data_IF_558475431932
#
_entry.id   IF_558475431932
#
_cell.length_a   1.000
_cell.length_b   1.000
_cell.length_c   1.000
_cell.angle_alpha   90.00
_cell.angle_beta   90.00
_cell.angle_gamma   90.00
#
_symmetry.space_group_name_H-M   'P 1'
#
loop_
_entity.id
_entity.type
_entity.pdbx_description
1 polymer ?
#
# COMPACT_ATOMS: atom_id res chain seq x y z
N UNK A 1 5.11 28.65 0.84
CA UNK A 1 5.89 27.35 1.02
C UNK A 1 4.92 26.42 0.66
N UNK A 2 5.44 25.50 0.05
CA UNK A 2 4.99 24.29 -0.28
C UNK A 2 5.03 23.26 1.09
N UNK A 3 4.42 22.02 1.15
CA UNK A 3 5.14 20.97 2.50
C UNK A 3 6.20 20.63 2.17
N UNK A 4 6.95 20.58 0.90
CA UNK A 4 8.24 19.94 0.72
C UNK A 4 9.15 20.90 1.24
N UNK A 5 9.27 22.40 0.73
CA UNK A 5 10.28 23.17 1.40
C UNK A 5 10.05 23.74 2.45
N UNK A 6 8.76 23.46 3.41
CA UNK A 6 8.86 23.60 5.05
C UNK A 6 9.08 22.49 5.67
N UNK A 7 9.85 21.17 5.25
CA UNK A 7 10.51 20.12 5.82
C UNK A 7 12.08 20.52 5.84
N UNK A 8 12.40 20.80 4.00
CA UNK A 8 13.54 20.34 3.59
C UNK A 8 14.27 21.99 3.82
N UNK A 9 13.59 22.99 3.84
CA UNK A 9 14.19 24.40 3.85
C UNK A 9 14.77 24.73 2.03
N UNK A 10 14.20 24.10 0.88
CA UNK A 10 14.41 24.41 -0.27
C UNK A 10 13.33 23.56 -1.07
N UNK A 11 13.15 24.28 -2.14
CA UNK A 11 12.42 23.78 -3.73
C UNK A 11 12.36 22.77 -4.02
N UNK A 12 11.56 21.36 -4.03
CA UNK A 12 11.92 20.65 -5.06
C UNK A 12 12.49 21.36 -6.51
N UNK A 13 13.40 20.55 -6.91
CA UNK A 13 14.24 21.05 -8.35
C UNK A 13 14.39 19.43 -9.15
N UNK A 14 15.94 19.82 -9.40
CA UNK A 14 16.32 18.62 -10.19
C UNK A 14 16.53 17.04 -8.97
N UNK A 15 16.16 15.71 -9.93
CA UNK A 15 16.70 14.87 -8.93
C UNK A 15 17.37 14.70 -8.04
N UNK A 16 18.82 14.87 -8.95
CA UNK A 16 20.12 15.24 -8.21
C UNK A 16 20.79 16.11 -6.94
N UNK A 17 20.07 17.05 -7.42
CA UNK A 17 20.15 18.42 -6.46
C UNK A 17 19.65 18.22 -5.84
N UNK A 18 18.32 17.30 -5.52
CA UNK A 18 17.30 17.02 -4.13
C UNK A 18 18.06 16.08 -3.13
N UNK A 19 19.06 14.55 -3.79
CA UNK A 19 19.69 13.86 -3.69
C UNK A 19 20.74 14.35 -2.87
N UNK A 20 21.48 15.66 -3.41
CA UNK A 20 22.55 16.02 -2.90
C UNK A 20 22.44 16.96 -1.22
N UNK A 21 21.04 16.99 -1.04
CA UNK A 21 21.04 18.06 -0.06
C UNK A 21 19.70 17.19 1.29
N UNK A 22 19.71 16.14 0.67
CA UNK A 22 19.05 15.29 2.23
C UNK A 22 20.08 13.84 1.96
N UNK A 23 20.16 13.52 3.44
CA UNK A 23 20.29 12.10 3.86
C UNK A 23 20.26 11.65 4.72
N UNK A 24 20.05 10.30 4.93
CA UNK A 24 19.52 8.90 5.46
C UNK A 24 20.76 8.98 6.84
N UNK A 25 20.12 9.05 8.08
CA UNK A 25 21.26 8.90 9.27
C UNK A 25 20.27 7.96 10.03
N UNK A 26 20.62 7.02 10.37
CA UNK A 26 19.91 5.87 10.87
C UNK A 26 18.58 5.83 10.41
N UNK A 27 17.68 6.19 10.88
CA UNK A 27 16.07 6.12 10.84
C UNK A 27 15.42 7.27 10.56
N UNK A 28 16.23 8.93 10.17
CA UNK A 28 16.10 9.76 10.17
C UNK A 28 16.47 10.60 8.51
N UNK A 29 15.49 10.98 7.91
CA UNK A 29 15.94 11.82 6.86
C UNK A 29 16.39 13.23 7.99
N UNK A 30 17.74 13.83 6.81
CA UNK A 30 18.28 15.21 7.49
C UNK A 30 18.59 15.85 6.19
N UNK A 31 17.84 17.28 6.26
CA UNK A 31 18.03 18.03 5.33
C UNK A 31 19.39 18.98 5.55
N UNK A 32 20.30 18.93 5.13
CA UNK A 32 21.86 19.54 4.82
C UNK A 32 21.35 21.03 4.57
N UNK A 33 20.24 21.78 4.26
CA UNK A 33 19.97 23.73 4.16
C UNK A 33 19.54 23.40 5.23
N UNK A 34 18.81 22.90 6.15
CA UNK A 34 18.00 23.76 7.13
C UNK A 34 18.47 23.07 8.52
N UNK A 35 19.11 21.65 8.44
CA UNK A 35 19.26 21.08 9.85
C UNK A 35 18.09 20.30 10.05
N UNK A 36 17.32 20.34 9.67
CA UNK A 36 15.94 19.81 10.29
C UNK A 36 15.99 17.98 10.07
N UNK A 37 15.03 17.34 11.12
CA UNK A 37 15.37 16.14 10.92
C UNK A 37 13.92 15.20 11.27
N UNK A 38 13.58 14.21 10.71
CA UNK A 38 11.95 13.93 10.76
C UNK A 38 12.33 11.89 10.74
N UNK A 39 11.79 11.36 11.45
CA UNK A 39 11.81 10.11 11.80
C UNK A 39 10.81 9.72 10.22
N UNK A 40 11.84 8.42 9.31
CA UNK A 40 11.34 7.82 8.29
C UNK A 40 11.14 6.33 9.09
N UNK A 41 11.51 5.66 10.06
CA UNK A 41 11.62 4.74 10.39
C UNK A 41 11.99 3.69 9.03
N UNK A 42 11.10 2.58 9.50
CA UNK A 42 11.80 1.22 8.38
C UNK A 42 10.88 0.48 6.99
N UNK A 43 11.42 1.10 5.98
CA UNK A 43 10.40 0.05 5.15
C UNK A 43 11.39 -0.82 4.48
N UNK A 44 10.03 -2.03 4.22
CA UNK A 44 10.08 -3.70 3.86
C UNK A 44 9.10 -3.56 2.95
N UNK A 45 9.47 -4.80 2.05
CA UNK A 45 8.55 -5.16 0.77
C UNK A 45 8.17 -6.89 1.58
N UNK A 46 7.68 -7.02 2.34
CA UNK A 46 7.35 -8.52 2.86
C UNK A 46 6.37 -9.13 2.07
N UNK A 47 6.43 -10.31 1.49
CA UNK A 47 5.56 -10.96 0.99
C UNK A 47 4.32 -11.90 1.64
N UNK A 48 3.25 -11.34 1.30
CA UNK A 48 1.90 -12.31 2.05
C UNK A 48 2.94 -13.79 2.54
N UNK A 49 3.40 -14.57 1.85
CA UNK A 49 3.66 -15.77 2.63
C UNK A 49 4.65 -15.56 3.09
N UNK A 50 5.57 -14.71 3.79
CA UNK A 50 6.59 -14.50 4.76
C UNK A 50 5.76 -13.63 5.88
N UNK A 51 5.05 -12.75 5.96
CA UNK A 51 3.71 -12.36 6.74
C UNK A 51 2.95 -13.65 7.15
N UNK A 52 2.50 -14.65 6.64
CA UNK A 52 1.83 -15.79 7.27
C UNK A 52 2.68 -16.58 7.91
N UNK A 53 4.16 -16.65 7.77
CA UNK A 53 5.38 -17.24 8.36
C UNK A 53 5.46 -16.34 9.60
N UNK A 54 5.53 -15.20 10.08
CA UNK A 54 5.42 -14.45 11.34
C UNK A 54 4.51 -14.35 12.36
N UNK A 55 3.03 -14.71 11.81
CA UNK A 55 2.45 -14.35 12.78
C UNK A 55 1.07 -15.60 12.93
N UNK A 56 1.06 -16.00 14.01
CA UNK A 56 0.14 -16.89 15.06
C UNK A 56 -1.49 -16.31 14.67
N UNK A 57 -2.37 -16.70 13.70
CA UNK A 57 -3.53 -15.95 13.69
C UNK A 57 -4.60 -16.48 14.47
N UNK A 58 -4.57 -17.72 15.61
CA UNK A 58 -5.22 -17.87 16.69
C UNK A 58 -4.57 -17.12 18.04
N UNK A 59 -4.91 -16.16 18.23
CA UNK A 59 -4.83 -15.43 19.64
C UNK A 59 -5.99 -16.26 20.74
N UNK A 60 -7.13 -16.21 20.19
CA UNK A 60 -8.09 -16.44 20.97
C UNK A 60 -9.20 -14.78 21.31
N UNK A 61 -8.52 -13.71 20.89
CA UNK A 61 -9.82 -12.50 20.93
C UNK A 61 -10.32 -11.94 19.92
N UNK A 62 -11.16 -12.10 19.53
CA UNK A 62 -11.60 -12.02 18.63
C UNK A 62 -11.16 -10.42 18.18
N UNK A 63 -11.04 -10.12 16.73
CA UNK A 63 -10.73 -8.91 15.85
C UNK A 63 -12.26 -8.02 15.68
N UNK A 64 -12.32 -6.97 15.90
CA UNK A 64 -13.56 -6.14 16.04
C UNK A 64 -13.75 -5.21 14.83
N UNK A 65 -14.60 -4.79 14.37
CA UNK A 65 -14.85 -4.53 13.26
C UNK A 65 -15.17 -3.13 12.90
N UNK A 66 -15.30 -2.01 13.03
CA UNK A 66 -15.99 -0.53 12.86
C UNK A 66 -15.85 0.18 11.47
N UNK A 67 -16.66 1.22 11.26
CA UNK A 67 -16.77 2.28 10.64
C UNK A 67 -16.11 3.43 10.73
N UNK A 68 -15.20 4.28 10.18
CA UNK A 68 -14.36 5.35 10.73
C UNK A 68 -15.01 6.41 9.18
N UNK A 69 -15.10 7.41 9.11
CA UNK A 69 -15.41 8.74 8.74
C UNK A 69 -14.22 9.62 8.61
N UNK A 70 -13.52 9.93 7.61
CA UNK A 70 -11.89 10.86 8.32
C UNK A 70 -11.17 11.15 6.69
N UNK A 71 -10.85 12.32 7.33
CA UNK A 71 -9.92 12.26 5.93
C UNK A 71 -8.50 12.15 6.60
N UNK A 72 -7.89 10.84 5.54
CA UNK A 72 -7.09 10.39 5.62
C UNK A 72 -5.96 10.65 6.00
N UNK A 73 -5.16 12.26 5.91
CA UNK A 73 -3.87 12.80 6.30
C UNK A 73 -4.58 13.45 7.95
N UNK A 74 -5.91 14.26 8.29
CA UNK A 74 -6.12 14.37 9.33
C UNK A 74 -5.63 13.11 10.42
N UNK A 75 -6.52 12.04 10.24
CA UNK A 75 -6.64 10.68 10.80
C UNK A 75 -5.19 10.33 11.35
N UNK A 76 -3.89 10.31 10.67
CA UNK A 76 -2.62 10.07 10.70
C UNK A 76 -2.45 11.12 12.29
N UNK A 77 -2.91 12.64 12.28
CA UNK A 77 -2.57 13.39 13.19
C UNK A 77 -3.43 12.95 14.55
N UNK A 78 -4.33 12.42 14.66
CA UNK A 78 -5.33 11.96 15.64
C UNK A 78 -4.27 11.33 17.05
N UNK A 79 -4.76 11.57 18.42
CA UNK A 79 -3.58 10.81 19.04
C UNK A 79 -4.08 9.55 19.30
N UNK A 80 -5.44 9.52 19.07
CA UNK A 80 -5.86 7.85 19.33
C UNK A 80 -5.09 6.60 18.62
N UNK A 81 -4.64 7.42 17.33
CA UNK A 81 -3.91 6.49 16.16
C UNK A 81 -2.36 6.48 16.05
N UNK A 82 -2.06 7.00 17.44
CA UNK A 82 -0.79 6.46 17.82
C UNK A 82 -0.44 5.07 17.27
N UNK A 83 1.09 4.97 16.77
CA UNK A 83 1.63 3.93 16.47
C UNK A 83 0.57 2.78 15.40
N UNK A 84 -0.55 3.23 14.62
CA UNK A 84 -1.61 2.19 14.31
C UNK A 84 -1.20 2.09 12.67
N UNK A 85 -1.71 1.30 12.72
CA UNK A 85 -0.84 0.37 10.71
C UNK A 85 -2.51 1.70 9.56
N UNK A 86 -1.74 2.02 8.78
CA UNK A 86 -3.04 2.64 7.27
C UNK A 86 -2.29 1.77 6.82
N UNK A 87 -3.57 1.83 6.15
CA UNK A 87 -3.47 1.00 4.46
C UNK A 87 -3.35 1.87 3.27
N UNK A 88 -2.63 2.22 2.58
CA UNK A 88 -2.49 3.41 1.43
C UNK A 88 -2.79 2.54 0.28
N UNK A 89 -3.70 3.23 -0.24
CA UNK A 89 -4.12 3.25 -1.59
C UNK A 89 -2.81 3.76 -2.43
N UNK A 90 -1.98 2.70 -2.79
CA UNK A 90 -0.49 2.95 -3.99
C UNK A 90 -0.67 2.02 -4.85
N UNK A 91 0.75 2.25 -5.77
CA UNK A 91 1.13 1.76 -6.70
C UNK A 91 2.15 1.14 -6.49
N UNK A 92 2.49 0.13 -7.42
CA UNK A 92 3.60 -1.16 -7.09
C UNK A 92 5.23 -1.07 -6.80
N UNK A 93 5.05 0.46 -7.22
CA UNK A 93 6.57 0.88 -6.74
C UNK A 93 6.05 1.78 -5.39
N UNK A 94 4.88 1.97 -4.64
CA UNK A 94 4.95 2.33 -3.36
C UNK A 94 5.05 4.02 -3.52
N UNK A 95 4.65 4.44 -4.57
CA UNK A 95 4.41 5.71 -4.62
C UNK A 95 3.27 6.46 -5.68
N UNK A 96 2.69 7.72 -5.10
CA UNK A 96 1.51 7.89 -5.29
C UNK A 96 1.45 8.89 -6.18
N UNK A 97 1.61 8.40 -7.77
CA UNK A 97 2.08 9.35 -8.90
C UNK A 97 0.61 9.73 -9.54
N UNK A 98 0.18 10.79 -9.89
CA UNK A 98 -0.75 10.65 -10.61
C UNK A 98 -1.39 10.05 -11.53
N UNK A 99 -0.41 9.44 -12.42
CA UNK A 99 -0.26 8.52 -13.69
C UNK A 99 0.87 7.76 -13.71
N UNK A 100 0.73 7.09 -15.02
CA UNK A 100 1.79 6.25 -15.34
C UNK A 100 2.69 6.25 -16.21
N UNK A 101 2.38 7.96 -16.41
CA UNK A 101 3.52 8.88 -17.01
C UNK A 101 4.47 9.93 -16.26
N UNK A 102 4.13 9.83 -15.02
CA UNK A 102 4.35 10.90 -13.88
C UNK A 102 5.67 9.86 -12.96
N UNK A 103 7.09 10.50 -13.85
CA UNK A 103 8.37 9.12 -12.86
C UNK A 103 8.32 10.13 -11.85
N UNK A 104 9.21 9.23 -10.98
CA UNK A 104 9.94 9.68 -9.91
C UNK A 104 10.90 10.89 -9.77
N UNK A 105 10.80 11.14 -11.10
CA UNK A 105 12.29 12.52 -11.09
C UNK A 105 11.12 13.51 -11.54
N UNK A 106 10.32 13.53 -11.45
CA UNK A 106 9.19 14.71 -11.74
C UNK A 106 9.10 15.40 -9.84
N UNK A 107 9.70 14.52 -8.91
CA UNK A 107 8.79 15.05 -8.04
C UNK A 107 7.84 14.47 -7.05
N UNK A 108 8.01 14.97 -6.00
CA UNK A 108 6.66 14.34 -4.52
C UNK A 108 5.73 15.82 -4.44
N UNK A 109 5.92 17.16 -4.73
CA UNK A 109 5.76 18.22 -4.04
C UNK A 109 4.51 18.06 -4.59
N UNK A 110 3.91 17.79 -6.07
CA UNK A 110 2.26 18.08 -6.84
C UNK A 110 1.51 16.92 -5.50
N UNK A 111 1.87 16.47 -4.97
CA UNK A 111 1.15 15.17 -4.19
C UNK A 111 0.17 16.22 -3.34
N UNK A 112 0.57 17.35 -3.10
CA UNK A 112 -0.65 18.45 -2.69
C UNK A 112 -2.05 18.59 -3.18
N UNK A 113 -1.91 18.61 -4.64
CA UNK A 113 -2.58 18.44 -5.79
C UNK A 113 -3.87 17.52 -5.85
N UNK A 114 -3.35 16.29 -5.70
CA UNK A 114 -4.18 14.98 -5.76
C UNK A 114 -4.66 15.00 -4.30
N UNK A 115 -6.21 15.06 -4.21
CA UNK A 115 -7.18 14.64 -3.42
C UNK A 115 -7.54 13.33 -2.89
N UNK A 116 -6.71 12.22 -3.33
CA UNK A 116 -7.11 11.02 -3.42
C UNK A 116 -6.25 10.50 -2.37
N UNK A 117 -6.96 9.25 -1.93
CA UNK A 117 -6.35 9.11 -0.34
C UNK A 117 -4.90 8.52 -0.33
N UNK A 118 -4.59 8.33 -1.17
CA UNK A 118 -3.01 7.67 -1.19
C UNK A 118 -2.19 8.87 -0.79
N UNK A 119 -1.98 9.94 -1.88
CA UNK A 119 -1.41 11.33 -1.42
C UNK A 119 -1.91 11.96 -0.16
N UNK A 120 -2.83 12.13 0.29
CA UNK A 120 -3.33 12.45 1.50
C UNK A 120 -2.53 11.13 2.96
N UNK A 121 -2.09 10.18 2.75
CA UNK A 121 -1.18 9.52 3.64
C UNK A 121 0.07 9.61 3.17
N UNK A 122 0.43 10.08 1.92
CA UNK A 122 2.00 10.37 1.44
C UNK A 122 2.47 11.60 2.14
N UNK A 123 1.34 12.34 1.86
CA UNK A 123 1.45 14.17 2.92
C UNK A 123 1.74 13.91 4.26
N UNK A 124 0.95 13.05 5.34
CA UNK A 124 0.58 12.59 6.02
C UNK A 124 2.15 12.47 6.67
N UNK A 125 2.98 11.57 6.33
CA UNK A 125 4.15 10.96 6.42
C UNK A 125 5.43 11.58 5.32
N UNK A 126 5.13 13.20 5.27
CA UNK A 126 6.25 13.66 4.14
C UNK A 126 7.42 13.05 3.77
N UNK A 127 8.20 13.01 5.28
CA UNK A 127 9.74 12.98 5.15
C UNK A 127 9.92 11.35 4.66
N UNK A 128 8.96 10.40 5.07
CA UNK A 128 9.29 9.25 4.88
C UNK A 128 8.56 8.92 3.57
N UNK A 129 7.80 9.76 2.71
CA UNK A 129 7.46 9.97 1.21
C UNK A 129 8.89 10.39 0.48
N UNK A 130 9.35 11.10 0.90
CA UNK A 130 10.77 11.84 0.27
C UNK A 130 11.76 10.52 0.39
N UNK A 131 11.66 10.38 1.31
CA UNK A 131 13.06 8.84 1.43
C UNK A 131 12.35 8.01 0.25
N UNK A 132 11.09 7.35 0.32
CA UNK A 132 10.91 6.27 -0.69
C UNK A 132 11.06 6.58 -2.47
N UNK A 133 11.11 8.00 -2.46
CA UNK A 133 11.33 8.86 -3.46
C UNK A 133 12.24 8.84 -4.15
N UNK A 134 13.83 9.34 -3.45
CA UNK A 134 15.17 9.76 -3.66
C UNK A 134 16.02 8.99 -3.14
N UNK A 135 15.50 8.42 -1.69
CA UNK A 135 17.04 7.64 -0.97
C UNK A 135 16.62 6.39 -0.30
N UNK A 136 15.22 5.48 -1.08
CA UNK A 136 15.53 4.09 -0.92
C UNK A 136 16.35 3.39 -1.73
N UNK A 137 16.99 2.47 -0.98
CA UNK A 137 18.15 1.75 -1.82
C UNK A 137 16.86 0.71 -2.62
N UNK A 138 17.51 0.74 -3.76
CA UNK A 138 16.62 0.39 -4.96
C UNK A 138 17.23 0.01 -6.29
N UNK A 139 17.45 -1.56 -6.61
CA UNK A 139 18.47 -2.28 -7.49
C UNK A 139 19.47 -1.99 -6.69
N UNK A 140 20.36 -1.21 -7.54
CA UNK A 140 22.13 -1.20 -7.31
C UNK A 140 22.35 0.50 -7.21
N UNK A 141 21.35 1.42 -6.76
CA UNK A 141 21.16 2.76 -6.22
C UNK A 141 20.71 3.21 -5.24
N UNK A 142 20.08 4.23 -5.26
CA UNK A 142 19.53 5.01 -3.99
C UNK A 142 18.77 6.03 -4.66
N UNK A 143 17.50 5.98 -4.15
CA UNK A 143 16.11 6.69 -5.09
C UNK A 143 15.79 5.93 -6.18
N UNK A 144 13.80 5.64 -6.45
CA UNK A 144 13.55 5.10 -7.18
C UNK A 144 13.04 6.68 -8.86
N UNK A 145 13.79 5.89 -9.59
CA UNK A 145 14.02 6.59 -11.28
C UNK A 145 12.95 5.99 -12.20
N UNK A 146 12.64 6.39 -13.30
CA UNK A 146 11.74 5.87 -14.42
C UNK A 146 12.42 4.77 -14.96
N UNK A 147 13.78 4.32 -14.67
CA UNK A 147 14.09 2.69 -15.22
C UNK A 147 14.45 1.97 -14.12
N UNK A 148 14.59 2.90 -12.65
CA UNK A 148 14.63 1.93 -11.90
C UNK A 148 13.35 1.74 -10.66
N UNK A 149 12.94 1.15 -9.98
CA UNK A 149 11.66 1.17 -9.05
C UNK A 149 12.34 0.02 -8.14
N UNK A 150 11.04 0.02 -7.19
CA UNK A 150 10.89 -1.45 -6.30
C UNK A 150 9.76 -1.61 -7.36
N UNK A 151 9.00 -2.84 -6.76
CA UNK A 151 8.19 -3.77 -7.49
C UNK A 151 7.39 -4.75 -7.00
N UNK A 152 6.48 -4.61 -6.23
CA UNK A 152 5.53 -5.60 -5.03
C UNK A 152 5.02 -6.44 -5.75
N UNK A 153 4.86 -6.69 -7.67
CA UNK A 153 4.21 -7.57 -8.06
C UNK A 153 5.27 -8.46 -8.11
N UNK A 154 6.64 -7.80 -8.31
CA UNK A 154 7.42 -8.74 -8.78
C UNK A 154 7.49 -10.67 -8.91
N UNK A 155 6.84 -10.79 -7.50
CA UNK A 155 7.46 -11.85 -7.36
C UNK A 155 6.07 -12.74 -8.00
N UNK A 156 5.07 -12.15 -8.28
CA UNK A 156 3.96 -12.73 -8.74
C UNK A 156 3.84 -12.78 -10.62
N UNK A 157 4.54 -11.79 -10.81
CA UNK A 157 5.15 -11.62 -12.15
C UNK A 157 5.70 -13.32 -12.38
N UNK A 158 7.29 -13.52 -11.67
CA UNK A 158 7.62 -14.60 -11.98
C UNK A 158 7.27 -15.86 -11.86
N UNK A 159 6.32 -15.90 -11.17
CA UNK A 159 4.72 -17.15 -10.71
C UNK A 159 4.24 -17.49 -11.97
N UNK A 160 3.40 -16.10 -12.65
CA UNK A 160 3.19 -16.55 -13.71
C UNK A 160 3.72 -16.91 -15.01
N UNK A 161 4.80 -16.11 -15.05
CA UNK A 161 5.73 -16.54 -16.31
C UNK A 161 6.26 -17.73 -16.67
N UNK A 162 6.27 -18.17 -14.86
CA UNK A 162 6.89 -19.88 -15.62
C UNK A 162 5.62 -21.02 -15.53
N UNK A 163 4.74 -20.90 -14.94
CA UNK A 163 3.56 -21.26 -14.90
C UNK A 163 2.74 -20.95 -16.84
N UNK A 164 3.03 -20.01 -17.07
CA UNK A 164 2.23 -19.40 -18.56
C UNK A 164 3.41 -20.05 -19.72
N UNK A 165 5.00 -19.91 -19.34
CA UNK A 165 5.98 -20.01 -19.86
C UNK A 165 6.12 -18.66 -20.98
N UNK A 166 5.28 -17.69 -20.66
CA UNK A 166 5.25 -16.37 -21.26
C UNK A 166 5.72 -15.38 -20.27
N UNK A 167 7.07 -14.51 -20.86
CA UNK A 167 7.90 -13.53 -20.54
C UNK A 167 6.83 -12.51 -19.39
N UNK A 168 7.56 -11.64 -18.60
CA UNK A 168 6.56 -11.06 -17.49
C UNK A 168 6.05 -10.03 -18.70
N UNK A 169 7.27 -9.07 -19.43
CA UNK A 169 7.09 -8.02 -20.33
C UNK A 169 6.18 -8.39 -21.20
N UNK A 170 6.01 -9.64 -21.35
CA UNK A 170 4.68 -10.20 -22.84
C UNK A 170 3.36 -10.05 -21.65
N UNK A 171 3.15 -10.54 -20.31
CA UNK A 171 1.95 -10.58 -19.70
C UNK A 171 1.78 -9.03 -19.20
N UNK A 172 2.30 -8.11 -18.77
CA UNK A 172 2.17 -6.94 -19.02
C UNK A 172 3.05 -5.61 -19.34
N UNK A 173 2.91 -4.62 -19.79
CA UNK A 173 3.87 -3.46 -19.52
C UNK A 173 3.52 -2.94 -18.21
N UNK A 174 4.82 -2.82 -17.06
CA UNK A 174 5.45 -2.45 -15.78
C UNK A 174 5.15 -0.70 -16.57
N UNK A 175 4.33 0.46 -16.07
CA UNK A 175 4.92 1.63 -16.22
C UNK A 175 4.70 2.59 -14.73
N UNK A 176 5.44 2.83 -13.78
CA UNK A 176 5.76 3.69 -12.88
C UNK A 176 4.45 3.05 -11.78
N UNK A 177 4.77 1.87 -11.62
CA UNK A 177 3.79 1.03 -10.93
C UNK A 177 2.51 0.44 -11.19
N UNK A 178 2.18 0.73 -12.70
CA UNK A 178 1.24 0.09 -13.16
C UNK A 178 1.21 -0.86 -14.12
N UNK A 179 0.90 -1.80 -13.62
CA UNK A 179 0.69 -3.07 -14.44
C UNK A 179 0.03 -3.08 -15.25
N UNK A 180 0.09 -2.70 -16.36
CA UNK A 180 -0.59 -2.73 -17.85
C UNK A 180 -0.44 -3.99 -18.70
N UNK A 181 -1.65 -4.98 -18.36
CA UNK A 181 -1.45 -6.20 -18.74
C UNK A 181 -1.94 -5.56 -20.58
N UNK A 182 -0.93 -7.10 -21.22
CA UNK A 182 -1.45 -6.91 -22.89
C UNK A 182 -2.64 -8.28 -22.74
N UNK A 183 -3.49 -8.08 -24.03
CA UNK A 183 -4.92 -9.11 -23.96
C UNK A 183 -3.94 -10.75 -23.86
N UNK A 184 -3.09 -10.69 -24.55
CA UNK A 184 -2.43 -12.24 -24.57
C UNK A 184 -1.97 -12.37 -22.92
N UNK A 185 -1.57 -11.68 -22.59
CA UNK A 185 -1.35 -11.94 -20.84
C UNK A 185 -1.74 -11.75 -19.89
N UNK A 186 -3.07 -11.27 -19.92
CA UNK A 186 -4.29 -10.78 -19.60
C UNK A 186 -4.86 -12.62 -19.42
N UNK A 187 -5.10 -13.25 -20.74
CA UNK A 187 -5.95 -14.48 -20.99
C UNK A 187 -4.89 -15.61 -20.41
N UNK A 188 -3.93 -15.05 -20.51
CA UNK A 188 -3.01 -16.40 -20.02
C UNK A 188 -3.10 -16.43 -18.46
N UNK A 189 -2.70 -15.56 -17.66
CA UNK A 189 -2.88 -15.27 -16.24
C UNK A 189 -4.21 -15.71 -15.80
N UNK A 190 -4.87 -15.44 -16.87
CA UNK A 190 -7.15 -16.06 -16.69
C UNK A 190 -6.82 -17.35 -16.68
N UNK A 191 -6.11 -17.87 -17.56
CA UNK A 191 -6.05 -19.37 -17.83
C UNK A 191 -5.66 -20.07 -16.26
N UNK A 192 -4.35 -19.71 -15.93
CA UNK A 192 -3.62 -20.32 -15.02
C UNK A 192 -5.03 -20.47 -13.73
N UNK A 193 -5.63 -18.96 -13.24
CA UNK A 193 -6.02 -18.65 -12.26
C UNK A 193 -7.68 -19.68 -12.07
N UNK A 194 -8.04 -19.62 -13.49
CA UNK A 194 -9.48 -20.39 -13.30
C UNK A 194 -9.57 -21.90 -13.63
N UNK A 195 -8.10 -22.51 -13.63
CA UNK A 195 -7.62 -23.67 -13.60
C UNK A 195 -6.97 -24.52 -12.39
N UNK A 196 -6.75 -23.52 -11.29
CA UNK A 196 -5.82 -23.37 -10.21
C UNK A 196 -6.86 -23.93 -9.22
N UNK A 197 -6.52 -24.83 -8.62
CA UNK A 197 -6.83 -25.08 -7.25
C UNK A 197 -7.12 -24.38 -6.44
N UNK A 198 -7.48 -24.62 -5.02
CA UNK A 198 -7.34 -23.77 -3.72
C UNK A 198 -6.12 -23.65 -3.22
N UNK A 199 -4.64 -24.52 -3.24
CA UNK A 199 -3.53 -24.83 -3.09
C UNK A 199 -3.04 -23.65 -3.90
N UNK A 200 -2.79 -24.09 -5.05
CA UNK A 200 -2.25 -23.49 -6.01
C UNK A 200 -2.60 -21.61 -6.04
N UNK A 201 -4.13 -21.29 -6.06
CA UNK A 201 -4.26 -20.44 -5.61
C UNK A 201 -3.91 -19.44 -4.50
N UNK A 202 -3.58 -20.08 -3.14
CA UNK A 202 -3.52 -19.27 -2.24
C UNK A 202 -2.12 -19.25 -1.96
N UNK A 203 -0.83 -20.32 -3.06
CA UNK A 203 0.56 -20.21 -3.58
C UNK A 203 0.86 -18.99 -4.31
N UNK A 204 -0.14 -18.61 -4.55
CA UNK A 204 -0.03 -17.15 -5.78
C UNK A 204 -0.33 -16.16 -4.99
N UNK A 205 -1.90 -16.71 -4.35
CA UNK A 205 -1.58 -15.05 -3.46
C UNK A 205 -0.74 -14.67 -2.47
N UNK A 206 0.05 -16.37 -2.03
CA UNK A 206 1.56 -15.64 -1.04
C UNK A 206 2.42 -15.12 -1.88
N UNK A 207 2.81 -14.99 -3.44
CA UNK A 207 4.37 -14.50 -4.10
C UNK A 207 3.72 -12.57 -4.09
N UNK A 208 2.59 -12.10 -3.76
CA UNK A 208 2.04 -10.64 -3.82
C UNK A 208 3.37 -10.34 -2.06
N UNK A 209 3.89 -9.02 -3.13
CA UNK A 209 4.14 -8.37 -1.63
C UNK A 209 3.67 -6.91 -1.58
N UNK A 210 3.82 -6.18 -0.35
CA UNK A 210 3.16 -4.94 0.26
C UNK A 210 4.21 -4.08 0.45
N UNK A 211 4.67 -2.85 0.33
CA UNK A 211 4.87 -1.70 1.07
C UNK A 211 4.92 -1.50 2.42
N UNK A 212 6.03 -1.93 3.33
CA UNK A 212 5.34 -2.12 4.78
C UNK A 212 6.36 -0.83 5.19
N UNK A 213 5.87 0.44 5.57
CA UNK A 213 6.80 1.87 6.35
C UNK A 213 6.15 1.81 7.74
N UNK A 214 7.06 1.34 8.48
CA UNK A 214 6.88 1.05 9.89
C UNK A 214 7.69 2.12 10.73
N UNK A 215 6.60 2.94 11.53
CA UNK A 215 7.18 3.91 12.58
C UNK A 215 7.81 5.26 12.09
N UNK A 216 6.73 5.78 10.65
CA UNK A 216 7.11 7.04 10.05
C UNK A 216 6.79 7.95 10.81
N UNK A 217 7.38 9.19 10.61
CA UNK A 217 6.62 10.15 11.65
C UNK A 217 5.30 11.00 11.14
N UNK A 218 4.54 11.71 11.88
CA UNK A 218 3.69 12.46 11.31
C UNK A 218 3.97 13.75 11.17
N UNK A 219 3.89 14.65 9.94
CA UNK A 219 4.60 15.88 10.05
C UNK A 219 4.11 17.23 10.13
N UNK A 220 2.38 16.72 10.15
CA UNK A 220 1.33 18.04 10.64
C UNK A 220 1.17 17.64 12.10
N UNK A 221 2.35 17.27 13.09
CA UNK A 221 1.95 17.13 14.07
C UNK A 221 3.30 17.44 15.03
N UNK A 222 3.48 19.19 15.76
CA UNK A 222 4.50 19.97 15.91
C UNK A 222 4.97 19.68 17.50
N UNK A 223 3.99 19.15 18.71
CA UNK A 223 4.24 19.20 20.03
C UNK A 223 4.79 17.83 20.35
N UNK A 224 4.57 16.79 19.89
CA UNK A 224 5.25 15.58 19.57
C UNK A 224 5.35 14.99 18.58
N UNK A 225 6.78 13.97 18.94
CA UNK A 225 6.90 13.29 17.76
C UNK A 225 5.60 11.89 17.88
N UNK A 226 4.47 12.03 16.64
CA UNK A 226 3.91 11.33 16.64
C UNK A 226 4.11 9.85 15.53
N UNK A 227 4.21 8.96 15.91
CA UNK A 227 4.64 7.36 14.67
C UNK A 227 3.54 6.96 14.23
N UNK A 228 3.26 6.76 12.88
CA UNK A 228 2.39 5.72 12.93
C UNK A 228 3.26 4.92 11.77
N UNK A 229 2.32 3.52 11.22
CA UNK A 229 2.61 2.57 10.23
C UNK A 229 2.12 2.60 9.19
N UNK A 230 2.58 2.45 7.46
CA UNK A 230 1.74 2.96 6.68
C UNK A 230 2.30 1.35 5.38
N UNK A 231 0.85 0.36 5.66
CA UNK A 231 0.85 -0.85 3.87
C UNK A 231 1.11 0.49 3.02
N UNK A 232 1.48 0.29 2.37
CA UNK A 232 0.96 0.65 0.68
C UNK A 232 1.15 -0.18 -0.08
N UNK A 233 -0.28 -0.62 -0.39
CA UNK A 233 -0.82 -1.95 -1.52
C UNK A 233 -1.26 -1.21 -2.87
N UNK A 234 -1.07 -2.12 -3.99
CA UNK A 234 -1.50 -1.70 -4.97
C UNK A 234 -3.20 -2.46 -5.63
N UNK A 235 -3.87 -2.32 -6.35
CA UNK A 235 -4.89 -3.07 -6.70
C UNK A 235 -4.39 -2.62 -8.15
N UNK A 236 -4.83 -3.58 -9.19
CA UNK A 236 -4.54 -3.86 -10.58
C UNK A 236 -5.06 -2.29 -11.45
N UNK A 237 -5.03 -1.78 -12.12
CA UNK A 237 -4.93 -0.60 -12.51
C UNK A 237 -5.64 -0.44 -14.19
N UNK A 238 -7.21 -1.10 -13.70
CA UNK A 238 -8.22 -1.62 -14.52
C UNK A 238 -9.05 -0.26 -15.38
N UNK A 239 -8.92 0.46 -14.59
CA UNK A 239 -9.17 2.21 -14.99
C UNK A 239 -7.95 2.84 -16.27
N UNK A 240 -7.00 2.25 -16.55
CA UNK A 240 -6.16 2.63 -17.31
C UNK A 240 -6.16 1.43 -18.52
N UNK A 241 -6.71 0.57 -18.55
CA UNK A 241 -6.69 -0.37 -19.45
C UNK A 241 -8.14 -0.31 -20.40
N UNK A 242 -7.98 -0.73 -21.94
CA UNK A 242 -8.73 -0.70 -22.87
C UNK A 242 -9.74 -2.09 -22.83
N UNK A 243 -9.04 -2.85 -21.92
CA UNK A 243 -9.65 -4.76 -21.38
C UNK A 243 -11.05 -4.60 -21.43
N UNK A 244 -11.66 -5.30 -21.10
CA UNK A 244 -12.91 -5.33 -20.52
C UNK A 244 -12.76 -5.62 -19.13
N UNK A 245 -13.47 -5.26 -17.88
CA UNK A 245 -13.62 -5.07 -16.24
C UNK A 245 -13.43 -6.50 -16.41
N UNK A 246 -14.17 -7.86 -16.23
CA UNK A 246 -14.73 -9.07 -16.82
C UNK A 246 -13.54 -9.84 -16.59
N UNK A 247 -12.38 -9.32 -17.92
CA UNK A 247 -11.49 -10.40 -18.36
C UNK A 247 -10.18 -10.16 -16.88
N UNK A 248 -10.37 -8.76 -16.08
CA UNK A 248 -9.46 -8.72 -14.96
C UNK A 248 -9.88 -9.82 -13.91
N UNK A 249 -11.01 -10.23 -13.83
CA UNK A 249 -11.61 -10.53 -12.44
C UNK A 249 -10.95 -11.44 -11.82
N UNK A 250 -10.05 -12.44 -12.44
CA UNK A 250 -9.60 -13.86 -11.45
C UNK A 250 -7.93 -13.03 -10.99
N UNK A 251 -7.51 -12.09 -11.57
CA UNK A 251 -6.36 -11.56 -10.98
C UNK A 251 -6.66 -10.45 -10.25
N UNK A 252 -7.76 -9.62 -10.22
CA UNK A 252 -8.08 -8.55 -9.40
C UNK A 252 -8.34 -8.95 -8.15
N UNK A 253 -9.09 -9.94 -8.19
CA UNK A 253 -9.93 -10.48 -7.25
C UNK A 253 -8.09 -11.29 -6.17
N UNK A 254 -7.20 -12.16 -7.16
CA UNK A 254 -5.79 -12.58 -6.05
C UNK A 254 -5.10 -11.66 -5.51
N UNK A 255 -4.85 -10.26 -6.53
CA UNK A 255 -4.06 -8.98 -6.22
C UNK A 255 -5.31 -8.41 -4.58
N UNK A 256 -6.21 -8.08 -4.78
CA UNK A 256 -6.96 -7.49 -3.61
C UNK A 256 -7.39 -8.30 -2.52
N UNK A 257 -7.63 -9.92 -2.70
CA UNK A 257 -7.23 -10.83 -1.40
C UNK A 257 -5.80 -10.88 -0.81
N UNK A 258 -4.85 -11.19 -1.63
CA UNK A 258 -3.75 -10.99 -1.34
C UNK A 258 -3.42 -9.32 -0.57
N UNK A 259 -3.81 -8.47 -1.08
CA UNK A 259 -3.31 -6.90 -0.62
C UNK A 259 -3.83 -6.87 0.73
N UNK A 260 -5.11 -7.43 1.10
CA UNK A 260 -6.36 -7.32 2.42
C UNK A 260 -5.35 -8.21 3.20
N UNK A 261 -5.22 -9.15 3.14
CA UNK A 261 -4.72 -10.37 4.12
C UNK A 261 -3.30 -9.92 4.45
N UNK A 262 -2.32 -9.58 3.81
CA UNK A 262 -0.59 -9.06 4.13
C UNK A 262 -1.15 -7.67 5.04
N UNK A 263 -2.38 -6.63 4.71
CA UNK A 263 -2.39 -5.35 5.27
C UNK A 263 -2.37 -6.42 7.14
N UNK A 264 -3.85 -7.01 6.63
CA UNK A 264 -4.36 -7.27 8.31
C UNK A 264 -3.18 -8.41 8.84
N UNK A 265 -2.36 -9.17 8.35
CA UNK A 265 -1.25 -9.80 8.76
C UNK A 265 -0.45 -9.52 9.58
N UNK A 266 0.22 -8.09 8.84
CA UNK A 266 0.84 -7.08 9.16
C UNK A 266 0.67 -6.24 10.48
N UNK A 267 -0.64 -6.23 10.95
CA UNK A 267 -0.87 -5.28 11.92
C UNK A 267 -1.16 -5.98 12.78
N UNK A 268 -1.40 -7.67 12.79
CA UNK A 268 -1.52 -8.72 13.49
C UNK A 268 0.14 -9.18 14.36
N UNK A 269 1.07 -8.84 13.23
CA UNK A 269 2.57 -8.59 13.83
C UNK A 269 2.53 -7.74 14.75
N UNK A 270 1.92 -6.18 14.16
CA UNK A 270 2.82 -5.17 15.33
C UNK A 270 1.99 -5.58 16.21
N UNK A 271 0.90 -5.96 16.36
CA UNK A 271 0.30 -6.25 17.56
C UNK A 271 0.41 -7.37 18.70
N UNK A 272 1.19 -8.36 17.75
CA UNK A 272 2.30 -9.55 18.59
C UNK A 272 3.32 -9.20 19.61
N UNK A 273 4.11 -8.09 18.30
CA UNK A 273 5.58 -7.54 19.22
C UNK A 273 5.08 -6.36 19.71
N UNK A 274 3.52 -6.15 20.62
CA UNK A 274 3.65 -4.99 21.51
C UNK A 274 3.10 -3.85 21.53
N UNK A 275 3.03 -3.84 20.46
CA UNK A 275 2.70 -2.26 19.27
C UNK A 275 1.05 -2.07 18.84
N UNK A 276 0.98 -1.24 18.48
CA UNK A 276 -1.24 -1.23 18.38
C UNK A 276 -0.92 -2.39 17.55
N UNK A 277 -2.90 -2.55 17.93
CA UNK A 277 -3.69 -3.84 17.00
C UNK A 277 -4.59 -2.70 16.01
N UNK A 278 -4.20 -1.44 16.33
CA UNK A 278 -5.20 -0.70 15.41
C UNK A 278 -5.04 -0.67 13.81
N UNK A 279 -5.85 -1.23 13.08
CA UNK A 279 -5.73 -1.00 11.28
C UNK A 279 -6.86 -0.36 10.84
N UNK A 280 -6.38 0.55 10.00
CA UNK A 280 -7.48 1.07 9.53
C UNK A 280 -7.22 1.17 8.04
N UNK A 281 -8.53 0.58 7.60
CA UNK A 281 -8.24 -0.19 6.03
C UNK A 281 -9.05 0.94 4.94
N UNK A 282 -8.48 0.97 3.72
CA UNK A 282 -9.47 1.95 2.64
C UNK A 282 -10.21 0.60 1.89
N UNK A 283 -10.50 0.89 0.88
CA UNK A 283 -11.63 0.53 -0.39
C UNK A 283 -10.28 0.56 -1.78
N UNK A 284 -9.10 -0.44 -1.22
CA UNK A 284 -8.22 -0.18 -2.10
C UNK A 284 -8.24 -0.70 -3.86
N UNK A 285 -7.94 0.14 -4.55
CA UNK A 285 -8.93 0.04 -6.00
C UNK A 285 -9.95 0.67 -6.52
N UNK A 286 -10.79 0.94 -5.35
CA UNK A 286 -12.36 1.58 -6.17
C UNK A 286 -12.30 2.50 -6.91
N UNK A 287 -11.42 3.18 -7.12
CA UNK A 287 -11.52 4.98 -7.47
C UNK A 287 -10.94 4.65 -8.60
N UNK A 288 -9.79 5.81 -9.10
CA UNK A 288 -9.15 5.70 -10.54
C UNK A 288 -9.19 4.37 -10.62
N UNK A 289 -8.49 3.39 -10.70
CA UNK A 289 -8.56 2.23 -10.72
C UNK A 289 -9.58 1.24 -11.11
N UNK A 290 -10.56 1.65 -10.67
CA UNK A 290 -11.51 0.49 -11.62
C UNK A 290 -11.90 -0.73 -10.75
N UNK A 291 -11.67 -1.17 -9.77
CA UNK A 291 -12.01 -2.70 -9.85
C UNK A 291 -13.27 -2.59 -9.00
N UNK A 292 -13.49 -3.89 -9.29
CA UNK A 292 -15.69 -3.56 -8.81
C UNK A 292 -15.20 -3.87 -7.15
N UNK A 293 -16.65 -2.99 -7.07
CA UNK A 293 -16.67 -3.17 -5.41
C UNK A 293 -17.17 -4.57 -4.57
N UNK A 294 -17.44 -5.01 -5.58
CA UNK A 294 -18.11 -6.38 -4.86
C UNK A 294 -16.70 -7.35 -5.05
N UNK A 295 -15.70 -7.31 -5.30
CA UNK A 295 -14.07 -7.75 -5.43
C UNK A 295 -13.76 -7.40 -4.45
N UNK A 296 -13.29 -6.32 -4.43
CA UNK A 296 -12.82 -5.30 -3.24
C UNK A 296 -13.39 -5.63 -1.69
N UNK A 297 -14.83 -5.87 -1.66
CA UNK A 297 -15.49 -6.33 -0.21
C UNK A 297 -14.90 -7.85 -0.18
N UNK A 298 -15.65 -8.05 -0.59
CA UNK A 298 -15.74 -10.02 -0.70
C UNK A 298 -13.78 -10.51 -0.16
N UNK A 299 -13.07 -9.70 -1.02
CA UNK A 299 -11.26 -9.68 -0.46
C UNK A 299 -11.14 -8.89 0.81
N UNK A 300 -12.05 -7.78 1.56
CA UNK A 300 -12.23 -7.28 2.86
C UNK A 300 -12.33 -9.00 3.73
N UNK A 301 -13.54 -9.36 3.23
CA UNK A 301 -14.40 -10.24 4.49
C UNK A 301 -13.46 -11.83 4.56
N UNK A 302 -13.09 -11.93 3.41
CA UNK A 302 -11.74 -13.15 3.22
C UNK A 302 -10.48 -12.65 3.97
N UNK A 303 -10.15 -11.34 3.56
CA UNK A 303 -8.86 -11.28 4.98
C UNK A 303 -9.67 -11.19 6.58
N UNK A 304 -10.36 -10.87 6.77
CA UNK A 304 -10.91 -10.59 8.39
C UNK A 304 -10.74 -11.95 8.83
N UNK A 305 -11.74 -12.80 8.11
CA UNK A 305 -11.54 -14.17 8.14
C UNK A 305 -10.71 -15.02 9.07
N UNK A 306 -9.40 -14.45 8.17
CA UNK A 306 -7.92 -15.13 8.47
C UNK A 306 -6.95 -14.72 9.94
N UNK A 307 -7.75 -13.28 10.18
CA UNK A 307 -7.46 -12.79 11.50
C UNK A 307 -8.54 -12.66 12.67
N UNK A 308 -9.89 -13.48 12.19
CA UNK A 308 -10.22 -13.82 13.44
C UNK A 308 -10.79 -13.50 15.00
N UNK A 309 -9.28 -14.22 14.53
CA UNK A 309 -9.08 -14.15 16.22
C UNK A 309 -7.63 -13.63 17.08
N UNK A 310 -7.28 -13.10 15.90
CA UNK A 310 -6.26 -12.09 16.32
C UNK A 310 -6.23 -11.04 17.90
N UNK A 311 -7.40 -10.36 17.85
CA UNK A 311 -7.57 -9.53 18.36
C UNK A 311 -7.23 -7.73 18.07
N UNK A 312 -7.42 -7.67 16.68
CA UNK A 312 -7.50 -6.51 15.84
C UNK A 312 -8.80 -5.47 16.08
N UNK A 313 -8.11 -4.03 16.16
CA UNK A 313 -9.67 -3.17 15.76
C UNK A 313 -9.36 -2.45 14.77
N UNK A 314 -10.18 -3.42 13.98
CA UNK A 314 -10.29 -2.58 11.82
C UNK A 314 -10.96 -1.94 12.05
N UNK A 315 -10.35 -0.76 11.18
CA UNK A 315 -11.35 0.61 10.92
C UNK A 315 -11.94 0.29 9.44
N UNK A 316 -12.97 0.91 8.95
CA UNK A 316 -12.94 0.71 7.68
C UNK A 316 -13.17 1.99 7.60
N UNK A 317 -12.44 2.53 6.50
CA UNK A 317 -11.91 4.22 6.32
C UNK A 317 -13.17 4.71 5.10
N UNK A 318 -14.15 5.66 5.41
CA UNK A 318 -14.53 6.60 4.48
C UNK A 318 -14.77 7.82 4.47
N UNK A 319 -13.82 8.36 3.14
CA UNK A 319 -13.66 9.80 3.33
C UNK A 319 -14.93 10.69 3.90
N UNK A 320 -16.20 10.83 2.97
CA UNK A 320 -17.37 11.24 3.37
C UNK A 320 -18.48 10.52 3.87
N UNK A 321 -18.37 9.46 3.41
CA UNK A 321 -18.95 8.51 4.05
C UNK A 321 -18.82 7.47 4.54
N UNK A 322 -19.60 6.15 4.83
CA UNK A 322 -19.14 4.58 4.67
C UNK A 322 -20.07 4.34 4.01
N UNK A 323 -19.47 3.55 2.68
CA UNK A 323 -20.94 2.94 2.05
C UNK A 323 -21.66 1.81 2.60
N UNK A 324 -23.23 1.24 2.15
CA UNK A 324 -24.02 0.51 2.18
C UNK A 324 -22.94 -0.94 2.60
N UNK A 325 -22.41 -1.59 1.43
CA UNK A 325 -21.70 -2.35 1.38
C UNK A 325 -20.73 -2.86 2.49
N UNK A 326 -19.74 -1.27 2.82
CA UNK A 326 -19.09 -1.66 4.17
C UNK A 326 -19.72 -1.51 5.42
N UNK A 327 -20.84 -1.09 5.40
CA UNK A 327 -22.17 -1.28 6.56
C UNK A 327 -22.73 -2.77 6.89
N UNK A 328 -22.57 -3.29 5.56
CA UNK A 328 -23.29 -4.90 5.45
C UNK A 328 -21.95 -5.66 5.90
N UNK A 329 -21.05 -5.20 5.50
CA UNK A 329 -19.72 -6.05 6.15
C UNK A 329 -19.54 -6.19 7.77
N UNK A 330 -19.67 -4.93 7.97
CA UNK A 330 -19.60 -4.68 9.74
C UNK A 330 -20.91 -5.55 10.34
N UNK A 331 -22.32 -5.29 9.44
CA UNK A 331 -23.38 -6.04 10.50
C UNK A 331 -23.07 -7.52 10.29
N UNK A 332 -22.49 -8.29 9.03
CA UNK A 332 -22.08 -9.64 9.18
C UNK A 332 -21.07 -9.87 9.93
N UNK A 333 -20.16 -9.28 10.14
CA UNK A 333 -19.06 -9.46 11.15
C UNK A 333 -19.43 -9.53 12.68
N UNK A 334 -20.36 -8.54 12.50
CA UNK A 334 -20.55 -8.44 14.31
C UNK A 334 -21.58 -8.89 15.02
N UNK A 335 -22.68 -9.26 14.25
CA UNK A 335 -24.07 -9.78 14.38
C UNK A 335 -23.87 -11.46 13.88
N UNK A 336 -22.73 -12.06 13.86
CA UNK A 336 -23.03 -13.38 13.82
C UNK A 336 -22.45 -13.63 15.37
N UNK A 337 -23.08 -13.08 16.72
CA UNK A 337 -23.30 -13.44 18.04
C UNK A 337 -24.68 -14.18 18.40
#
# INVERSE_FOLDING_TARGET
MNWFEILTGFTEDSYASVQDRLQVEGDELVSTVNGKRYGIGSLTLPTLAELRGRVNASRGQRTTVSALVGDARALHSEKAFEGALFQVASQFNLLEMPSQHVTPEHGVTGYEHDHTQGPACALAAGAATIYRNYLVPCGDGVGQTASRQLDALAGLGAAFAERTGVAVEDLWAMSNGYALCTTEGLAAISGVLRGADDELFDELRGQLAIGLHRDVQVIDVCEERRLVSQAFCSALPIGYSHLGQREWEPFARLVLEATYEATLLAGAEQAVGGGSNIVLLTRVGGGVFRNDDGWIDQAIERALGVVADVGLDVRIVGHREVSPAVRGIIHRWNGGQ
#
